data_IF_408865715914
#
_entry.id   IF_408865715914
#
_cell.length_a   1.000
_cell.length_b   1.000
_cell.length_c   1.000
_cell.angle_alpha   90.00
_cell.angle_beta   90.00
_cell.angle_gamma   90.00
#
_symmetry.space_group_name_H-M   'P 1'
#
loop_
_entity.id
_entity.type
_entity.pdbx_description
1 polymer ?
#
# COMPACT_ATOMS: atom_id res chain seq x y z
N UNK A 1 0.55 -56.99 -68.28
CA UNK A 1 1.49 -57.08 -66.95
C UNK A 1 2.17 -55.87 -67.86
N UNK A 2 1.93 -54.47 -67.65
CA UNK A 2 2.67 -53.49 -67.97
C UNK A 2 1.98 -51.86 -68.28
N UNK A 3 1.89 -50.96 -67.19
CA UNK A 3 0.90 -49.84 -67.12
C UNK A 3 0.16 -49.83 -66.39
N UNK A 4 0.79 -50.17 -64.87
CA UNK A 4 0.29 -49.34 -63.97
C UNK A 4 0.97 -48.36 -62.72
N UNK A 5 2.19 -48.24 -62.87
CA UNK A 5 2.92 -48.58 -61.69
C UNK A 5 3.33 -46.68 -62.02
N UNK A 6 2.58 -45.54 -62.06
CA UNK A 6 3.52 -44.16 -62.88
C UNK A 6 2.95 -42.92 -62.43
N UNK A 7 2.44 -42.64 -61.45
CA UNK A 7 1.62 -41.59 -61.20
C UNK A 7 0.96 -41.51 -59.57
N UNK A 8 1.85 -42.01 -58.87
CA UNK A 8 2.09 -41.83 -57.23
C UNK A 8 3.09 -41.08 -56.79
N UNK A 9 3.96 -40.63 -57.61
CA UNK A 9 5.62 -40.40 -57.19
C UNK A 9 5.91 -38.65 -57.07
N UNK A 10 4.47 -37.80 -57.44
CA UNK A 10 4.95 -36.29 -57.54
C UNK A 10 3.81 -35.68 -56.86
N UNK A 11 3.86 -35.24 -55.65
CA UNK A 11 3.31 -35.38 -54.21
C UNK A 11 3.65 -34.96 -53.14
N UNK A 12 4.54 -35.40 -52.93
CA UNK A 12 5.50 -34.73 -51.85
C UNK A 12 6.73 -34.13 -51.66
N UNK A 13 7.00 -32.89 -52.68
CA UNK A 13 7.10 -31.18 -52.65
C UNK A 13 6.72 -30.94 -51.66
N UNK A 14 7.55 -30.32 -50.95
CA UNK A 14 7.20 -29.83 -49.28
C UNK A 14 6.01 -28.46 -49.13
N UNK A 15 4.71 -28.93 -48.22
CA UNK A 15 4.15 -28.34 -47.83
C UNK A 15 4.75 -26.89 -46.72
N UNK A 16 5.65 -26.37 -47.65
CA UNK A 16 6.04 -24.78 -47.27
C UNK A 16 4.64 -24.22 -46.71
N UNK A 17 4.19 -24.49 -45.23
CA UNK A 17 3.41 -23.66 -44.97
C UNK A 17 3.33 -22.04 -45.40
N UNK A 18 2.72 -21.56 -46.62
CA UNK A 18 3.04 -20.47 -46.90
C UNK A 18 2.72 -19.34 -45.79
N UNK A 19 3.37 -18.75 -45.28
CA UNK A 19 3.48 -17.36 -44.35
C UNK A 19 2.37 -16.96 -44.38
N UNK A 20 1.09 -16.38 -43.89
CA UNK A 20 0.37 -15.52 -44.45
C UNK A 20 1.00 -13.72 -44.61
N UNK A 21 -0.08 -13.00 -45.20
CA UNK A 21 0.75 -12.17 -45.37
C UNK A 21 0.40 -11.21 -44.01
N UNK A 22 -0.72 -10.96 -43.34
CA UNK A 22 -0.60 -10.43 -41.97
C UNK A 22 0.40 -11.21 -40.89
N UNK A 23 1.02 -12.42 -41.27
CA UNK A 23 2.63 -13.12 -39.92
C UNK A 23 3.51 -12.52 -40.58
N UNK A 24 3.79 -12.36 -41.98
CA UNK A 24 5.05 -11.34 -42.92
C UNK A 24 5.05 -10.18 -42.21
N UNK A 25 3.74 -9.13 -42.04
CA UNK A 25 3.61 -7.61 -42.13
C UNK A 25 3.56 -7.99 -40.05
N UNK A 26 3.62 -9.03 -39.61
CA UNK A 26 4.29 -9.23 -38.11
C UNK A 26 4.90 -8.96 -37.32
N UNK A 27 5.59 -10.03 -37.73
CA UNK A 27 7.25 -10.96 -37.84
C UNK A 27 7.86 -8.95 -38.28
N UNK A 28 7.41 -8.80 -39.17
CA UNK A 28 8.28 -7.81 -39.67
C UNK A 28 8.72 -6.45 -38.73
N UNK A 29 6.96 -6.39 -38.28
CA UNK A 29 6.78 -4.80 -37.06
C UNK A 29 7.46 -5.51 -35.94
N UNK A 30 7.70 -6.48 -35.53
CA UNK A 30 8.07 -6.89 -34.20
C UNK A 30 9.56 -6.68 -34.68
N UNK A 31 10.04 -7.30 -35.60
CA UNK A 31 11.71 -7.07 -35.66
C UNK A 31 12.23 -5.42 -35.53
N UNK A 32 11.39 -4.57 -36.21
CA UNK A 32 11.25 -3.17 -36.20
C UNK A 32 11.31 -2.71 -34.78
N UNK A 33 10.38 -2.61 -34.39
CA UNK A 33 9.88 -2.84 -33.23
C UNK A 33 11.09 -3.52 -31.99
N UNK A 34 11.84 -4.40 -31.92
CA UNK A 34 12.62 -5.27 -31.24
C UNK A 34 14.13 -3.93 -31.40
N UNK A 35 14.18 -3.74 -32.37
CA UNK A 35 15.60 -3.02 -32.88
C UNK A 35 15.23 -0.84 -32.74
N UNK A 36 14.58 -0.59 -32.53
CA UNK A 36 13.99 0.86 -32.56
C UNK A 36 12.70 1.23 -31.80
N UNK A 37 12.29 0.28 -30.69
CA UNK A 37 10.86 0.73 -30.00
C UNK A 37 10.20 2.00 -29.84
N UNK A 38 10.77 2.77 -29.50
CA UNK A 38 10.45 4.54 -29.82
C UNK A 38 10.29 4.56 -31.16
N UNK A 39 10.85 4.39 -32.35
CA UNK A 39 10.43 4.94 -33.67
C UNK A 39 9.46 4.01 -34.22
N UNK A 40 9.21 2.45 -33.67
CA UNK A 40 8.28 1.71 -34.36
C UNK A 40 6.96 2.25 -33.53
N UNK A 41 7.26 2.62 -32.52
CA UNK A 41 5.51 3.37 -31.39
C UNK A 41 5.32 4.67 -32.15
N UNK A 42 6.33 5.81 -32.45
CA UNK A 42 5.88 6.99 -33.49
C UNK A 42 5.23 6.70 -34.53
N UNK A 43 5.60 6.04 -35.43
CA UNK A 43 5.41 5.62 -37.02
C UNK A 43 4.57 4.89 -37.24
N UNK A 44 4.34 3.55 -36.16
CA UNK A 44 3.63 2.73 -36.16
C UNK A 44 2.11 2.37 -35.47
N UNK A 45 2.10 3.19 -34.74
CA UNK A 45 0.64 3.43 -33.46
C UNK A 45 -0.05 4.43 -34.75
N UNK A 46 -1.40 3.98 -34.38
CA UNK A 46 -2.75 5.22 -34.84
C UNK A 46 -2.31 6.60 -33.59
N UNK A 47 -2.59 7.69 -33.99
CA UNK A 47 -2.75 8.95 -32.90
C UNK A 47 -3.98 8.22 -31.80
N UNK A 48 -5.01 7.78 -31.67
CA UNK A 48 -5.80 6.86 -31.23
C UNK A 48 -5.72 5.96 -30.33
N UNK A 49 -4.13 5.06 -30.64
CA UNK A 49 -3.88 4.05 -29.86
C UNK A 49 -4.22 4.06 -28.23
N UNK A 50 -4.89 3.14 -27.91
CA UNK A 50 -5.00 2.60 -26.27
C UNK A 50 -4.26 1.43 -26.33
N UNK A 51 -3.28 1.69 -24.85
CA UNK A 51 -2.84 -0.13 -24.33
C UNK A 51 -4.13 0.16 -22.98
N UNK A 52 -4.64 -1.45 -22.94
CA UNK A 52 -4.87 -1.50 -21.73
C UNK A 52 -3.25 -2.39 -20.97
N UNK A 53 -3.29 -1.98 -19.82
CA UNK A 53 -1.92 -2.54 -19.21
C UNK A 53 -2.45 -3.81 -17.90
N UNK A 54 -1.68 -4.54 -18.00
CA UNK A 54 -1.77 -5.94 -16.81
C UNK A 54 -2.59 -5.50 -15.65
N UNK A 55 -2.44 -4.37 -15.19
CA UNK A 55 -2.41 -3.20 -13.84
C UNK A 55 -3.82 -2.37 -13.93
N UNK A 56 -4.44 -2.59 -15.11
CA UNK A 56 -5.69 -1.75 -15.81
C UNK A 56 -4.90 -0.43 -15.72
N UNK A 57 -4.20 0.11 -15.55
CA UNK A 57 -3.61 1.25 -16.58
C UNK A 57 -3.94 1.45 -17.93
N UNK A 58 -4.55 2.56 -18.56
CA UNK A 58 -4.67 2.53 -19.84
C UNK A 58 -4.13 3.88 -20.47
N UNK A 59 -2.91 3.62 -21.21
CA UNK A 59 -1.91 4.56 -21.84
C UNK A 59 -2.17 4.92 -23.37
N UNK A 60 -2.38 5.80 -23.74
CA UNK A 60 -2.41 6.72 -25.26
C UNK A 60 -0.93 6.47 -25.69
N UNK A 61 -0.99 7.24 -26.82
CA UNK A 61 0.48 6.51 -28.25
C UNK A 61 1.38 7.74 -27.28
N UNK A 62 1.30 9.07 -26.86
CA UNK A 62 2.11 10.00 -25.95
C UNK A 62 2.40 9.18 -24.85
N UNK A 63 1.86 8.47 -23.81
CA UNK A 63 2.33 8.22 -22.59
C UNK A 63 3.13 6.94 -23.14
N UNK A 64 2.68 6.23 -24.03
CA UNK A 64 3.58 4.92 -24.45
C UNK A 64 4.84 5.79 -25.13
N UNK A 65 5.23 6.45 -25.70
CA UNK A 65 6.37 7.10 -26.04
C UNK A 65 6.79 7.72 -25.21
N UNK A 66 6.44 7.70 -23.85
CA UNK A 66 7.37 8.74 -23.00
C UNK A 66 8.04 7.48 -22.52
N UNK A 67 7.52 6.37 -22.48
CA UNK A 67 7.91 5.34 -21.60
C UNK A 67 9.04 5.03 -22.55
N UNK A 68 9.25 4.80 -24.10
CA UNK A 68 10.09 4.51 -24.45
C UNK A 68 11.43 5.12 -25.00
N UNK A 69 11.50 6.72 -24.03
CA UNK A 69 12.41 7.34 -24.47
C UNK A 69 13.68 7.36 -23.93
N UNK A 70 13.57 6.19 -22.44
CA UNK A 70 15.24 5.87 -22.85
C UNK A 70 15.35 4.45 -22.64
N UNK A 71 14.58 3.55 -23.73
CA UNK A 71 15.09 2.04 -23.97
C UNK A 71 15.75 2.04 -25.41
N UNK A 72 16.24 1.68 -24.88
CA UNK A 72 17.53 1.42 -25.93
C UNK A 72 17.31 0.13 -26.97
N UNK A 73 16.24 -1.13 -26.77
CA UNK A 73 15.83 -2.15 -27.40
C UNK A 73 14.98 -2.83 -26.53
N UNK A 74 14.36 -3.75 -27.68
CA UNK A 74 13.04 -4.73 -26.73
C UNK A 74 13.23 -6.22 -27.10
N UNK A 75 13.61 -7.07 -26.40
CA UNK A 75 13.39 -8.90 -26.68
C UNK A 75 11.83 -8.77 -26.63
N UNK A 76 11.12 -9.29 -27.54
CA UNK A 76 9.62 -9.65 -27.52
C UNK A 76 9.45 -10.51 -28.22
N UNK A 77 9.28 -12.03 -27.60
CA UNK A 77 8.58 -13.39 -28.05
C UNK A 77 7.55 -14.02 -27.23
N UNK A 78 6.48 -14.13 -28.43
CA UNK A 78 5.55 -14.78 -28.32
C UNK A 78 5.23 -16.79 -28.11
N UNK A 79 4.97 -17.25 -27.54
CA UNK A 79 4.55 -18.50 -27.02
C UNK A 79 3.09 -18.98 -27.52
N UNK A 80 2.24 -20.04 -27.89
CA UNK A 80 0.97 -19.62 -28.27
C UNK A 80 0.60 -18.65 -29.76
N UNK A 81 1.57 -18.02 -30.41
CA UNK A 81 0.89 -16.83 -31.55
C UNK A 81 -0.43 -17.43 -32.02
N UNK A 82 -1.24 -16.63 -32.37
CA UNK A 82 -2.37 -16.86 -32.91
C UNK A 82 -2.79 -15.33 -33.64
N UNK A 83 -2.78 -15.42 -35.25
CA UNK A 83 -2.54 -14.72 -35.92
C UNK A 83 -3.74 -14.45 -36.73
N UNK A 84 -4.66 -13.51 -36.89
CA UNK A 84 -6.30 -13.44 -37.40
C UNK A 84 -5.97 -12.41 -38.33
N UNK A 85 -7.04 -12.61 -39.64
CA UNK A 85 -6.77 -11.21 -40.75
C UNK A 85 -8.46 -11.34 -40.98
N UNK A 86 -8.49 -10.34 -40.83
CA UNK A 86 -10.37 -9.96 -41.52
C UNK A 86 -10.26 -8.54 -42.44
N UNK A 87 -10.30 -8.62 -43.57
CA UNK A 87 -10.22 -7.39 -44.44
C UNK A 87 -8.64 -6.88 -44.11
N UNK A 88 -8.51 -5.68 -43.70
CA UNK A 88 -7.41 -4.78 -43.35
C UNK A 88 -6.85 -5.05 -41.92
N UNK A 89 -7.51 -6.01 -41.04
CA UNK A 89 -7.58 -5.62 -39.48
C UNK A 89 -6.58 -6.70 -39.57
N UNK A 90 -6.17 -6.88 -38.72
CA UNK A 90 -5.05 -7.86 -38.04
C UNK A 90 -5.24 -7.84 -36.69
N UNK A 91 -5.20 -9.21 -36.21
CA UNK A 91 -5.63 -9.09 -34.30
C UNK A 91 -4.47 -10.63 -34.29
N UNK A 92 -3.20 -10.10 -33.40
CA UNK A 92 -2.55 -10.97 -33.12
C UNK A 92 -2.00 -11.22 -31.08
N UNK A 93 -2.64 -12.08 -31.29
CA UNK A 93 -3.22 -12.91 -29.43
C UNK A 93 -1.89 -13.82 -28.98
N UNK A 94 -1.22 -14.21 -28.14
CA UNK A 94 -0.42 -14.89 -27.33
C UNK A 94 0.19 -14.69 -26.62
N UNK A 95 1.22 -15.42 -25.29
CA UNK A 95 1.45 -15.18 -24.39
C UNK A 95 3.23 -14.38 -24.67
N UNK A 96 3.44 -13.46 -24.11
CA UNK A 96 4.37 -12.61 -24.79
C UNK A 96 5.13 -12.14 -23.71
N UNK A 97 6.68 -12.81 -23.85
CA UNK A 97 7.49 -12.72 -23.21
C UNK A 97 8.16 -11.50 -23.71
N UNK A 98 8.66 -9.97 -22.33
CA UNK A 98 9.10 -8.73 -23.00
C UNK A 98 10.35 -8.39 -21.74
N UNK A 99 11.20 -8.26 -22.09
CA UNK A 99 12.67 -7.59 -21.87
C UNK A 99 12.12 -6.15 -22.60
N UNK A 100 12.67 -5.32 -21.60
CA UNK A 100 13.38 -3.76 -21.91
C UNK A 100 14.32 -3.53 -21.90
N UNK A 101 15.34 -3.18 -22.62
CA UNK A 101 16.92 -2.97 -21.94
C UNK A 101 17.20 -0.87 -22.03
N UNK A 102 17.47 -0.95 -21.13
CA UNK A 102 17.24 0.67 -20.96
C UNK A 102 18.94 1.34 -21.37
N UNK A 103 19.09 2.69 -21.69
CA UNK A 103 20.46 3.06 -21.99
C UNK A 103 20.87 3.87 -21.02
N UNK A 104 19.90 4.15 -19.73
CA UNK A 104 20.47 5.15 -18.88
C UNK A 104 20.99 4.10 -17.33
N UNK A 105 21.40 2.65 -17.22
CA UNK A 105 21.52 1.76 -16.60
C UNK A 105 20.94 1.54 -15.56
N UNK A 106 19.67 1.28 -15.54
CA UNK A 106 17.95 1.57 -15.54
C UNK A 106 18.06 -0.08 -15.84
N UNK A 107 18.15 -1.15 -14.11
CA UNK A 107 17.69 -2.74 -14.83
C UNK A 107 16.77 -3.19 -15.45
N UNK A 108 17.45 -3.96 -16.38
CA UNK A 108 16.16 -4.82 -17.73
C UNK A 108 14.85 -4.67 -16.93
N UNK A 109 13.92 -4.98 -17.54
CA UNK A 109 12.52 -5.01 -16.78
C UNK A 109 11.74 -6.21 -18.09
N UNK A 110 12.01 -7.01 -17.51
CA UNK A 110 11.59 -8.79 -17.88
C UNK A 110 9.95 -8.45 -17.13
N UNK A 111 8.81 -8.87 -18.12
CA UNK A 111 7.50 -9.25 -18.10
C UNK A 111 7.13 -10.24 -18.78
N UNK A 112 5.92 -10.97 -18.26
CA UNK A 112 5.24 -11.83 -19.26
C UNK A 112 3.82 -11.25 -19.17
N UNK A 113 3.10 -11.64 -20.28
CA UNK A 113 1.86 -11.63 -20.39
C UNK A 113 1.10 -12.12 -21.33
N UNK A 114 -0.29 -12.47 -20.93
CA UNK A 114 -1.09 -12.68 -22.18
C UNK A 114 -1.72 -11.60 -22.79
N UNK A 115 -1.28 -10.90 -24.12
CA UNK A 115 -1.28 -10.10 -25.16
C UNK A 115 -2.04 -10.44 -25.74
N UNK A 116 -2.94 -9.16 -26.37
CA UNK A 116 -3.65 -9.11 -27.55
C UNK A 116 -3.32 -7.66 -28.36
N UNK A 117 -3.03 -7.78 -29.64
CA UNK A 117 -2.83 -6.74 -30.22
C UNK A 117 -3.88 -6.52 -31.11
N UNK A 118 -4.42 -5.18 -31.80
CA UNK A 118 -5.13 -5.29 -33.09
C UNK A 118 -4.36 -4.20 -33.80
N UNK A 119 -4.13 -4.23 -35.23
CA UNK A 119 -3.49 -3.53 -36.03
C UNK A 119 -4.38 -3.19 -37.30
N UNK A 120 -4.46 -2.39 -37.82
CA UNK A 120 -4.58 -2.27 -39.30
C UNK A 120 -3.50 -2.35 -40.26
N UNK A 121 -3.43 -3.07 -41.66
CA UNK A 121 -2.74 -3.11 -43.01
C UNK A 121 -3.09 -1.92 -43.25
N UNK A 122 -2.36 -0.59 -43.11
CA UNK A 122 -2.06 0.74 -44.59
C UNK A 122 -0.87 0.23 -45.01
N UNK A 123 -0.85 0.77 -46.61
CA UNK A 123 0.12 0.46 -47.89
C UNK A 123 1.29 -0.14 -47.52
N UNK A 124 0.96 -1.69 -46.83
CA UNK A 124 1.43 -2.82 -47.02
C UNK A 124 2.39 -2.72 -45.52
N UNK A 125 1.81 -1.68 -43.97
CA UNK A 125 2.76 -2.07 -42.71
C UNK A 125 1.36 -2.13 -41.99
N UNK A 126 1.72 -2.46 -40.60
CA UNK A 126 0.88 -2.82 -39.58
C UNK A 126 0.66 -0.78 -38.83
N UNK A 127 -0.49 -0.42 -38.83
CA UNK A 127 -0.36 0.37 -37.86
C UNK A 127 -1.42 0.30 -36.47
N UNK A 128 -1.05 -0.15 -35.62
CA UNK A 128 -1.30 -0.48 -34.04
C UNK A 128 -2.95 0.24 -33.71
N UNK A 129 -4.00 -0.24 -33.72
CA UNK A 129 -5.07 0.27 -33.36
C UNK A 129 -5.48 0.28 -31.74
N UNK A 130 -5.31 -1.09 -30.81
CA UNK A 130 -5.19 -1.29 -29.62
C UNK A 130 -4.00 -2.17 -29.00
N UNK A 131 -3.86 -2.34 -28.49
CA UNK A 131 -3.46 -3.39 -26.96
C UNK A 131 -3.94 -3.61 -25.76
N UNK A 132 -4.45 -4.51 -25.35
CA UNK A 132 -4.43 -5.23 -23.99
C UNK A 132 -2.89 -6.57 -23.32
N UNK A 133 -2.64 -6.30 -22.60
CA UNK A 133 -1.90 -6.89 -21.77
C UNK A 133 -2.77 -7.12 -20.72
N UNK A 134 -2.83 -8.61 -20.55
CA UNK A 134 -2.96 -9.42 -18.51
C UNK A 134 -2.03 -9.99 -18.20
N UNK A 135 -1.76 -9.70 -17.05
CA UNK A 135 -0.80 -10.31 -16.21
C UNK A 135 -1.18 -11.83 -16.30
N UNK A 136 -0.02 -13.16 -16.67
CA UNK A 136 -0.24 -14.11 -16.49
C UNK A 136 -0.30 -14.42 -14.96
N UNK A 137 -0.88 -15.14 -14.14
CA UNK A 137 -1.07 -15.42 -13.00
C UNK A 137 -0.15 -16.54 -13.24
N UNK A 138 0.99 -16.68 -12.40
CA UNK A 138 1.92 -18.08 -12.06
C UNK A 138 0.98 -19.34 -12.29
N UNK A 139 1.53 -20.02 -12.97
CA UNK A 139 0.97 -21.75 -12.64
C UNK A 139 1.59 -22.03 -11.95
N UNK A 140 0.30 -22.64 -10.80
CA UNK A 140 0.59 -23.10 -9.75
C UNK A 140 0.53 -22.24 -8.27
N UNK A 141 0.10 -20.87 -8.15
CA UNK A 141 0.07 -19.94 -7.46
C UNK A 141 -0.63 -21.05 -5.69
N UNK A 142 -1.09 -21.55 -5.68
CA UNK A 142 -1.29 -22.48 -4.22
C UNK A 142 0.16 -22.78 -3.73
N UNK A 143 1.09 -23.18 -4.66
CA UNK A 143 2.58 -23.83 -4.35
C UNK A 143 3.09 -22.89 -4.01
N UNK A 144 3.22 -22.13 -5.00
CA UNK A 144 3.91 -20.79 -4.28
C UNK A 144 3.67 -20.06 -2.91
N UNK A 145 2.72 -19.73 -3.12
CA UNK A 145 1.97 -19.49 -1.55
C UNK A 145 2.61 -20.21 -0.35
N UNK A 146 2.24 -21.16 -0.51
CA UNK A 146 2.90 -22.58 0.68
C UNK A 146 4.13 -22.52 0.73
N UNK A 147 5.34 -22.75 -0.21
CA UNK A 147 6.67 -21.92 -0.19
C UNK A 147 6.72 -20.24 0.26
N UNK A 148 5.88 -20.34 0.24
CA UNK A 148 6.08 -18.45 0.63
C UNK A 148 5.65 -18.32 2.33
N UNK A 149 4.46 -18.92 2.74
CA UNK A 149 4.06 -19.44 4.12
C UNK A 149 5.45 -20.18 4.34
N UNK A 150 5.64 -20.72 4.13
CA UNK A 150 6.99 -22.04 4.97
C UNK A 150 7.96 -20.71 5.38
N UNK A 151 8.95 -20.14 4.27
CA UNK A 151 9.82 -18.93 4.19
C UNK A 151 9.21 -18.38 5.27
N UNK A 152 8.47 -17.72 5.42
CA UNK A 152 8.51 -16.52 6.62
C UNK A 152 7.87 -16.76 7.67
N UNK A 153 7.09 -18.07 7.57
CA UNK A 153 7.28 -18.56 9.16
C UNK A 153 8.57 -19.18 9.66
N UNK A 154 9.93 -19.44 9.12
CA UNK A 154 10.23 -20.35 9.15
C UNK A 154 11.86 -18.77 9.47
N UNK A 155 11.59 -17.89 8.47
CA UNK A 155 12.72 -16.58 8.83
C UNK A 155 12.41 -15.43 10.06
N UNK A 156 11.05 -15.92 10.88
CA UNK A 156 10.05 -15.21 12.12
C UNK A 156 11.04 -16.16 13.27
N UNK A 157 10.78 -17.56 12.84
CA UNK A 157 11.43 -18.84 13.93
C UNK A 157 13.46 -18.18 13.97
N UNK A 158 13.71 -18.09 13.17
CA UNK A 158 15.12 -18.16 12.70
C UNK A 158 15.66 -16.42 13.25
N UNK A 159 14.82 -15.51 13.27
CA UNK A 159 15.38 -14.34 13.81
C UNK A 159 15.24 -13.92 15.03
N UNK A 160 14.42 -14.78 15.69
CA UNK A 160 13.84 -14.88 17.26
C UNK A 160 14.70 -15.81 18.15
N UNK A 161 14.96 -16.45 17.32
CA UNK A 161 16.40 -17.74 17.89
C UNK A 161 17.67 -17.02 17.49
N UNK A 162 17.49 -15.88 17.02
CA UNK A 162 19.11 -14.85 17.08
C UNK A 162 19.86 -15.81 15.82
N UNK A 163 19.61 -16.33 15.15
CA UNK A 163 20.89 -16.72 13.56
C UNK A 163 20.49 -15.22 12.25
N UNK A 164 21.45 -15.89 11.86
CA UNK A 164 21.74 -14.96 10.90
C UNK A 164 20.67 -15.28 9.79
N UNK A 165 19.93 -14.41 9.43
CA UNK A 165 18.65 -14.17 8.31
C UNK A 165 19.19 -13.48 7.32
N UNK A 166 20.30 -13.10 7.06
CA UNK A 166 19.92 -12.24 5.86
C UNK A 166 20.21 -12.68 4.36
N UNK A 167 20.37 -13.87 4.28
CA UNK A 167 20.37 -15.03 3.35
C UNK A 167 18.69 -15.08 3.05
N UNK A 168 17.69 -14.50 3.54
CA UNK A 168 16.29 -14.53 4.06
C UNK A 168 16.05 -13.20 2.73
N UNK A 169 16.44 -12.48 3.02
CA UNK A 169 16.65 -11.14 2.40
C UNK A 169 17.50 -10.70 0.62
N UNK A 170 16.65 -10.01 -0.11
CA UNK A 170 17.92 -9.06 -1.08
C UNK A 170 18.52 -8.57 -0.75
N UNK A 171 19.69 -8.68 -1.09
CA UNK A 171 20.92 -7.86 -1.16
C UNK A 171 20.79 -6.53 -1.96
N UNK A 172 20.03 -5.91 -1.67
CA UNK A 172 20.21 -4.41 -1.85
C UNK A 172 19.75 -3.49 -1.09
N UNK A 173 20.93 -1.75 -1.51
CA UNK A 173 20.36 -0.78 -0.70
C UNK A 173 19.54 -0.57 -0.26
N UNK A 174 18.26 -0.90 -1.03
CA UNK A 174 16.47 -0.84 -1.19
C UNK A 174 15.49 -1.63 -0.06
N UNK A 175 16.45 -2.61 -0.09
CA UNK A 175 15.65 -3.69 0.83
C UNK A 175 15.12 -3.25 2.38
N UNK A 176 14.27 -3.43 2.96
CA UNK A 176 14.11 -2.42 4.09
C UNK A 176 13.31 -3.25 5.30
N UNK A 177 13.65 -2.98 6.30
CA UNK A 177 12.67 -3.43 7.72
C UNK A 177 11.94 -2.26 8.58
N UNK A 178 10.59 -2.30 8.32
CA UNK A 178 9.97 -0.94 9.26
C UNK A 178 9.26 -1.73 10.40
N UNK A 179 9.34 -1.03 11.24
CA UNK A 179 8.03 -1.68 12.29
C UNK A 179 7.19 -0.55 13.04
N UNK A 180 6.26 -0.19 13.80
CA UNK A 180 5.48 0.97 14.76
C UNK A 180 6.10 0.58 15.64
N UNK A 181 6.38 1.54 16.47
CA UNK A 181 7.21 1.94 18.02
C UNK A 181 6.00 2.48 18.79
N UNK A 182 6.19 2.69 20.36
CA UNK A 182 5.31 3.60 20.87
C UNK A 182 5.42 4.90 20.53
N UNK A 183 6.53 5.43 19.32
CA UNK A 183 6.18 6.77 19.01
C UNK A 183 6.49 7.22 17.71
N UNK A 184 6.19 5.82 16.69
CA UNK A 184 5.92 5.75 15.66
C UNK A 184 6.26 4.90 14.20
N UNK A 185 6.79 5.08 13.15
CA UNK A 185 7.22 4.57 13.04
C UNK A 185 8.80 4.25 12.92
N UNK A 186 9.88 3.31 13.07
CA UNK A 186 11.62 2.60 12.62
C UNK A 186 11.22 2.19 11.23
N UNK A 187 12.78 2.23 10.74
CA UNK A 187 12.92 1.73 9.28
C UNK A 187 14.55 1.62 9.76
N UNK A 188 15.06 0.50 8.75
CA UNK A 188 16.25 0.25 8.38
C UNK A 188 16.29 -0.32 7.41
N UNK A 189 17.03 0.53 6.32
CA UNK A 189 17.56 0.11 4.65
C UNK A 189 18.88 -0.82 4.31
N UNK A 190 18.72 -1.83 3.60
CA UNK A 190 20.20 -2.50 3.34
C UNK A 190 20.21 -3.26 4.47
N UNK A 191 20.83 -4.57 3.91
CA UNK A 191 20.09 -6.41 4.35
C UNK A 191 21.81 -5.60 5.74
N UNK A 192 22.63 -5.21 5.80
CA UNK A 192 23.35 -4.95 6.58
C UNK A 192 22.87 -4.30 7.96
N UNK A 193 22.54 -2.85 7.75
CA UNK A 193 21.74 -2.26 8.86
C UNK A 193 20.47 -3.35 9.37
N UNK A 194 19.63 -3.63 8.32
CA UNK A 194 18.59 -4.87 9.22
C UNK A 194 19.19 -5.96 10.30
N UNK A 195 20.54 -6.38 10.02
CA UNK A 195 21.28 -7.43 10.44
C UNK A 195 21.74 -7.12 11.91
N UNK A 196 22.41 -5.68 11.68
CA UNK A 196 22.70 -4.95 13.15
C UNK A 196 21.68 -4.59 14.25
N UNK A 197 20.29 -4.28 13.74
CA UNK A 197 19.45 -4.31 14.32
C UNK A 197 18.44 -5.50 14.94
N UNK A 198 18.82 -6.71 13.97
CA UNK A 198 18.50 -7.60 14.48
C UNK A 198 19.38 -8.11 15.69
N UNK A 199 20.09 -8.29 15.29
CA UNK A 199 21.29 -8.56 16.34
C UNK A 199 21.50 -7.91 18.11
N UNK A 200 21.00 -6.28 18.04
CA UNK A 200 20.48 -5.77 19.18
C UNK A 200 19.56 -6.60 19.34
N UNK A 201 18.54 -6.07 18.57
CA UNK A 201 17.27 -6.99 19.50
C UNK A 201 16.78 -8.15 19.59
N UNK A 202 17.06 -8.99 18.75
CA UNK A 202 17.26 -10.33 19.56
C UNK A 202 18.04 -11.41 19.53
N UNK A 203 19.32 -10.83 19.15
CA UNK A 203 20.53 -11.60 19.43
C UNK A 203 21.09 -11.90 20.98
N UNK A 204 21.05 -10.98 21.93
CA UNK A 204 21.35 -10.84 22.94
C UNK A 204 20.24 -11.83 24.03
N UNK A 205 19.16 -12.42 23.34
CA UNK A 205 18.08 -13.32 24.27
C UNK A 205 17.53 -14.08 22.90
N UNK A 206 18.04 -14.41 22.63
CA UNK A 206 17.58 -16.01 21.92
C UNK A 206 16.12 -16.44 22.36
N UNK A 207 15.25 -16.84 21.66
CA UNK A 207 14.06 -16.95 22.57
C UNK A 207 13.60 -18.16 20.70
N UNK A 208 13.20 -19.90 21.78
CA UNK A 208 12.15 -20.66 20.81
C UNK A 208 11.08 -20.05 20.80
N UNK A 209 10.56 -19.66 19.49
CA UNK A 209 9.13 -19.28 19.08
C UNK A 209 8.35 -20.14 17.83
N UNK A 210 7.18 -20.38 18.20
CA UNK A 210 6.35 -21.20 17.14
C UNK A 210 4.97 -20.30 16.86
N UNK A 211 5.25 -19.07 16.14
CA UNK A 211 4.38 -18.19 15.45
C UNK A 211 3.22 -18.88 15.10
N UNK A 212 1.69 -18.84 15.34
CA UNK A 212 1.19 -18.96 14.59
C UNK A 212 0.95 -17.80 13.37
N UNK A 213 0.92 -18.19 12.05
CA UNK A 213 0.37 -17.66 10.86
C UNK A 213 -0.70 -17.27 10.24
N UNK A 214 -1.76 -16.62 10.43
CA UNK A 214 -3.11 -16.88 9.68
C UNK A 214 -3.23 -15.69 8.93
N UNK A 215 -4.59 -16.08 7.64
CA UNK A 215 -5.23 -14.77 7.40
C UNK A 215 -4.85 -14.19 6.47
N UNK A 216 -3.96 -14.90 5.67
CA UNK A 216 -2.89 -14.53 4.36
C UNK A 216 -3.77 -14.03 3.16
N UNK A 217 -3.24 -12.61 2.75
CA UNK A 217 -3.88 -12.53 1.17
C UNK A 217 -2.33 -12.21 0.64
N UNK A 218 -2.93 -12.71 -0.60
CA UNK A 218 -1.72 -12.69 -1.42
C UNK A 218 -1.98 -11.66 -2.65
N UNK A 219 -1.14 -11.04 -3.45
CA UNK A 219 -0.86 -10.54 -4.57
C UNK A 219 0.14 -10.65 -5.08
N UNK A 220 0.58 -11.66 -6.15
CA UNK A 220 1.65 -11.87 -7.48
C UNK A 220 0.95 -10.79 -8.22
N UNK A 221 2.47 -9.78 -8.27
CA UNK A 221 2.47 -8.57 -9.61
C UNK A 221 3.20 -9.41 -10.83
N UNK A 222 4.08 -10.04 -10.79
CA UNK A 222 4.63 -11.18 -11.89
C UNK A 222 4.67 -12.12 -11.45
N UNK A 223 5.07 -13.74 -11.76
CA UNK A 223 5.28 -15.11 -11.28
C UNK A 223 6.90 -14.92 -10.30
N UNK A 224 7.67 -13.98 -10.17
CA UNK A 224 8.92 -13.03 -9.52
C UNK A 224 8.47 -12.25 -8.68
N UNK A 225 7.50 -11.67 -8.24
CA UNK A 225 7.38 -10.65 -7.20
C UNK A 225 6.00 -10.87 -6.52
N UNK A 226 5.56 -11.09 -5.60
CA UNK A 226 4.56 -10.89 -4.50
C UNK A 226 4.57 -10.12 -3.16
N UNK A 227 3.48 -9.69 -2.93
CA UNK A 227 2.98 -9.09 -2.02
C UNK A 227 2.14 -10.24 -0.82
N UNK A 228 2.11 -9.87 0.31
CA UNK A 228 1.82 -10.70 1.26
C UNK A 228 1.49 -10.01 1.93
N UNK A 229 0.44 -10.03 2.99
CA UNK A 229 0.03 -9.79 4.14
C UNK A 229 -0.59 -10.32 4.81
N UNK A 230 -0.30 -10.47 5.77
CA UNK A 230 -0.71 -11.52 7.28
C UNK A 230 -1.23 -11.36 8.86
N UNK A 231 -1.85 -12.09 9.65
CA UNK A 231 -1.79 -12.09 10.87
C UNK A 231 -0.65 -12.98 11.72
N UNK A 232 0.10 -12.48 12.78
CA UNK A 232 1.02 -13.16 13.36
C UNK A 232 0.56 -13.20 15.07
N UNK A 233 0.94 -14.31 15.50
CA UNK A 233 0.42 -14.77 16.43
C UNK A 233 2.03 -14.89 17.22
N UNK A 234 2.53 -14.21 17.76
CA UNK A 234 3.96 -14.37 18.33
C UNK A 234 4.19 -15.61 19.31
N UNK A 235 3.40 -15.40 20.10
CA UNK A 235 3.06 -16.33 21.02
C UNK A 235 1.87 -17.22 21.45
N UNK A 236 1.45 -17.46 20.03
CA UNK A 236 -0.04 -17.94 20.07
C UNK A 236 -1.34 -17.31 20.83
N UNK A 237 -2.31 -17.99 20.13
CA UNK A 237 -3.42 -17.54 20.90
C UNK A 237 -3.86 -17.54 22.36
N UNK A 238 -4.52 -16.68 23.35
CA UNK A 238 -5.29 -15.43 22.47
C UNK A 238 -5.00 -14.34 22.48
N UNK A 239 -3.58 -14.08 22.46
CA UNK A 239 -2.93 -12.97 22.12
C UNK A 239 -2.79 -12.11 21.08
N UNK A 240 -3.15 -10.52 20.96
CA UNK A 240 -3.12 -9.92 19.75
C UNK A 240 -2.42 -9.79 18.96
N UNK A 241 -2.56 -10.10 17.13
CA UNK A 241 -1.73 -10.32 16.82
C UNK A 241 -0.81 -9.26 16.12
N UNK A 242 0.23 -9.27 15.35
CA UNK A 242 0.89 -8.25 14.73
C UNK A 242 -0.05 -8.39 13.09
N UNK A 243 0.00 -7.22 12.75
CA UNK A 243 -0.61 -6.93 11.14
C UNK A 243 1.22 -7.11 10.48
N UNK A 244 1.36 -8.43 9.32
CA UNK A 244 2.83 -8.27 8.52
C UNK A 244 2.49 -8.61 7.52
N UNK A 245 3.32 -7.30 6.96
CA UNK A 245 3.46 -7.20 5.50
C UNK A 245 4.55 -7.36 4.78
N UNK A 246 5.04 -8.59 3.70
CA UNK A 246 5.85 -8.57 3.07
C UNK A 246 5.76 -8.63 1.33
N UNK A 247 6.99 -7.83 0.86
CA UNK A 247 7.31 -7.66 -0.12
C UNK A 247 7.99 -8.65 -1.02
N UNK A 248 8.24 -9.73 -1.84
CA UNK A 248 8.80 -10.60 -1.86
C UNK A 248 9.41 -10.71 -3.55
N UNK A 249 10.53 -10.85 -3.70
CA UNK A 249 11.28 -10.98 -4.88
C UNK A 249 11.66 -12.28 -5.09
N UNK A 250 11.43 -13.19 -6.25
CA UNK A 250 11.86 -14.40 -6.61
C UNK A 250 13.26 -14.48 -7.30
N UNK A 251 14.74 -14.58 -6.91
CA UNK A 251 15.81 -14.68 -7.22
C UNK A 251 16.45 -16.13 -7.25
N UNK A 252 17.14 -15.99 -8.95
CA UNK A 252 17.56 -17.70 -8.54
C UNK A 252 16.52 -18.77 -8.36
N UNK A 253 15.16 -18.33 -8.40
CA UNK A 253 14.45 -19.55 -8.32
C UNK A 253 13.89 -19.54 -6.54
N UNK A 254 14.61 -18.64 -5.91
CA UNK A 254 14.41 -18.72 -4.39
C UNK A 254 13.39 -17.29 -4.14
N UNK A 255 12.39 -17.45 -3.81
CA UNK A 255 11.72 -16.60 -3.13
C UNK A 255 12.72 -15.65 -1.93
N UNK A 256 13.20 -14.21 -2.10
CA UNK A 256 13.76 -13.52 -0.49
C UNK A 256 12.47 -11.90 -0.52
N UNK A 257 13.26 -11.46 0.93
CA UNK A 257 12.30 -10.54 1.30
C UNK A 257 12.83 -9.31 0.55
N UNK A 258 12.18 -8.22 0.13
CA UNK A 258 12.64 -7.09 -0.51
C UNK A 258 11.61 -6.28 0.49
N UNK A 259 11.11 -6.05 1.06
CA UNK A 259 10.24 -5.40 2.05
C UNK A 259 9.76 -6.21 3.05
N UNK A 260 9.91 -5.62 4.55
CA UNK A 260 9.17 -6.08 5.40
C UNK A 260 8.80 -4.94 6.37
N UNK A 261 7.49 -4.82 6.93
CA UNK A 261 6.68 -4.22 7.74
C UNK A 261 5.98 -5.05 8.57
N UNK A 262 6.28 -4.49 9.93
CA UNK A 262 5.75 -5.19 11.18
C UNK A 262 4.83 -4.50 11.96
N UNK A 263 3.25 -4.44 11.81
CA UNK A 263 2.39 -3.79 12.77
C UNK A 263 1.95 -4.59 14.05
N UNK A 264 2.85 -4.11 15.15
CA UNK A 264 2.66 -4.91 16.33
C UNK A 264 0.80 -4.21 17.28
N UNK A 265 0.75 -3.15 16.75
CA UNK A 265 -0.36 -2.47 17.86
C UNK A 265 -1.12 -2.02 16.56
N UNK A 266 -1.21 -2.42 15.60
CA UNK A 266 -2.63 -1.85 14.80
C UNK A 266 -4.28 -1.86 14.95
N UNK A 267 -4.22 -2.95 16.13
CA UNK A 267 -5.73 -2.76 16.40
C UNK A 267 -5.69 -1.96 17.90
N UNK A 268 -4.03 -1.51 18.01
CA UNK A 268 -4.72 -0.60 19.99
C UNK A 268 -3.35 -0.06 19.74
N UNK A 269 -3.30 1.26 18.75
CA UNK A 269 -2.65 2.38 18.22
C UNK A 269 -2.58 3.42 19.83
N UNK A 270 -1.42 2.77 20.65
CA UNK A 270 -1.52 2.98 22.24
C UNK A 270 -0.64 4.87 21.88
N UNK A 271 0.24 4.67 20.78
CA UNK A 271 0.93 5.72 20.72
C UNK A 271 -0.07 6.94 20.10
N UNK A 272 -1.01 7.07 19.31
CA UNK A 272 -2.29 7.99 19.18
C UNK A 272 -2.63 8.06 20.64
N UNK A 273 -3.00 7.26 21.05
CA UNK A 273 -3.99 7.31 22.45
C UNK A 273 -3.44 8.05 23.27
N UNK A 274 -1.71 7.90 23.47
CA UNK A 274 -1.18 9.35 23.93
C UNK A 274 -1.24 10.39 23.61
N UNK A 275 -1.32 10.44 21.99
CA UNK A 275 -1.36 11.65 21.78
C UNK A 275 -2.69 12.38 21.51
N UNK A 276 -3.90 12.11 21.31
CA UNK A 276 -5.47 12.15 21.94
C UNK A 276 -5.56 12.77 23.14
N UNK A 277 -4.78 11.43 24.60
CA UNK A 277 -4.37 12.26 25.79
C UNK A 277 -3.78 13.60 26.24
N UNK A 278 -2.74 13.68 25.35
CA UNK A 278 -1.58 14.77 25.10
C UNK A 278 -2.68 16.13 24.85
N UNK A 279 -3.50 15.80 23.86
CA UNK A 279 -4.31 16.80 23.35
C UNK A 279 -5.10 17.47 24.71
N UNK A 280 -5.77 16.49 24.93
CA UNK A 280 -7.31 16.63 26.04
C UNK A 280 -6.53 16.94 27.62
N UNK A 281 -5.50 16.52 27.80
CA UNK A 281 -4.77 17.18 29.12
C UNK A 281 -3.73 18.76 28.91
N UNK A 282 -3.84 19.18 27.65
CA UNK A 282 -3.52 20.37 27.50
C UNK A 282 -4.30 21.31 27.78
N UNK A 283 -5.35 20.56 26.84
CA UNK A 283 -6.99 21.56 26.84
C UNK A 283 -7.15 21.59 28.61
N UNK A 284 -7.31 20.95 29.07
CA UNK A 284 -7.47 20.77 30.55
C UNK A 284 -6.72 21.84 31.28
N UNK A 285 -5.16 21.61 31.03
CA UNK A 285 -4.45 22.41 32.10
C UNK A 285 -4.86 23.74 31.30
N UNK A 286 -4.87 24.19 30.16
CA UNK A 286 -5.00 25.46 29.95
C UNK A 286 -6.51 26.03 30.25
N UNK A 287 -7.67 25.62 30.42
CA UNK A 287 -8.43 25.67 30.99
C UNK A 287 -8.89 25.80 32.54
N UNK A 288 -7.65 25.37 33.56
CA UNK A 288 -7.09 25.29 34.64
C UNK A 288 -6.07 26.43 34.75
N UNK A 289 -5.25 27.00 34.14
CA UNK A 289 -4.38 28.14 33.93
C UNK A 289 -4.93 29.31 33.67
N UNK A 290 -6.25 29.35 32.96
CA UNK A 290 -7.02 30.46 32.37
C UNK A 290 -6.62 31.09 31.01
N UNK A 291 -5.84 30.00 30.55
CA UNK A 291 -4.61 30.20 29.40
C UNK A 291 -5.93 29.88 28.10
N UNK A 292 -6.64 31.08 27.87
CA UNK A 292 -7.88 31.00 26.66
C UNK A 292 -6.92 30.89 25.38
N UNK A 293 -5.85 31.10 24.87
CA UNK A 293 -5.43 30.87 23.74
C UNK A 293 -4.86 29.69 23.29
N UNK A 294 -4.43 29.34 24.38
CA UNK A 294 -3.36 27.55 24.78
C UNK A 294 -4.96 26.17 24.23
N UNK A 295 -5.64 26.85 25.22
CA UNK A 295 -7.52 26.03 25.34
C UNK A 295 -7.47 25.79 23.76
N UNK A 296 -7.54 27.45 23.44
CA UNK A 296 -8.12 27.18 22.15
C UNK A 296 -7.46 26.46 20.45
N UNK A 297 -6.11 26.58 21.25
CA UNK A 297 -5.40 25.41 19.79
C UNK A 297 -4.96 24.21 19.99
N UNK A 298 -5.73 23.85 21.51
CA UNK A 298 -6.66 22.29 21.03
C UNK A 298 -8.01 21.95 20.66
N UNK A 299 -8.60 23.02 20.06
CA UNK A 299 -9.90 23.05 19.28
C UNK A 299 -9.77 23.01 17.74
N UNK A 300 -10.63 22.28 17.07
CA UNK A 300 -10.62 22.70 15.44
C UNK A 300 -11.39 23.72 15.54
N UNK A 301 -11.99 25.23 15.49
CA UNK A 301 -12.99 25.88 16.04
C UNK A 301 -13.00 26.21 14.46
N UNK A 302 -12.04 26.56 13.53
CA UNK A 302 -12.62 26.82 12.21
C UNK A 302 -13.85 25.45 11.34
N UNK A 303 -13.85 24.53 11.93
CA UNK A 303 -14.88 23.42 11.47
C UNK A 303 -15.81 23.77 11.60
N UNK A 304 -17.01 24.10 10.78
CA UNK A 304 -18.61 24.54 10.80
C UNK A 304 -19.29 23.30 11.74
N UNK A 305 -18.58 22.48 12.17
CA UNK A 305 -19.69 20.95 12.77
C UNK A 305 -19.06 21.15 14.47
N UNK A 306 -18.21 22.04 15.13
CA UNK A 306 -17.54 21.88 16.43
C UNK A 306 -18.58 21.93 17.42
N UNK A 307 -18.83 21.22 18.28
CA UNK A 307 -19.98 21.52 19.65
C UNK A 307 -19.57 21.42 20.51
N UNK A 308 -19.75 22.09 21.19
CA UNK A 308 -19.96 21.58 22.68
C UNK A 308 -21.12 21.11 23.58
N UNK A 309 -21.29 20.34 24.76
CA UNK A 309 -22.37 20.49 25.73
C UNK A 309 -21.90 20.07 27.32
N UNK A 310 -22.81 21.20 27.61
CA UNK A 310 -21.97 21.22 29.02
C UNK A 310 -23.53 21.44 30.07
N UNK A 311 -23.34 20.90 30.94
CA UNK A 311 -24.66 21.18 32.14
C UNK A 311 -24.54 22.15 32.82
N UNK A 312 -23.39 22.86 32.96
CA UNK A 312 -23.08 24.13 33.49
C UNK A 312 -23.69 25.19 32.87
N UNK A 313 -23.70 25.41 31.44
CA UNK A 313 -24.42 26.17 30.53
C UNK A 313 -25.93 26.44 31.10
N UNK A 314 -26.98 25.50 31.76
CA UNK A 314 -27.61 25.70 32.49
C UNK A 314 -27.55 27.03 33.63
N UNK A 315 -26.38 26.79 34.01
CA UNK A 315 -26.34 27.98 35.31
C UNK A 315 -25.80 29.68 34.92
N UNK A 316 -25.27 29.47 33.68
CA UNK A 316 -24.91 30.50 32.89
C UNK A 316 -26.13 31.26 32.53
N UNK A 317 -27.57 30.83 32.27
CA UNK A 317 -28.00 31.09 31.39
C UNK A 317 -27.78 31.01 29.91
N UNK A 318 -27.20 30.16 29.62
CA UNK A 318 -26.55 29.77 27.80
C UNK A 318 -27.55 28.41 27.88
N UNK A 319 -27.59 27.96 26.20
CA UNK A 319 -27.83 27.03 25.68
C UNK A 319 -26.82 25.82 26.48
N UNK A 320 -27.25 23.99 26.91
CA UNK A 320 -26.43 23.58 27.22
C UNK A 320 -25.92 23.25 26.18
N UNK A 321 -26.42 22.74 24.60
CA UNK A 321 -25.63 22.96 23.81
C UNK A 321 -25.28 24.18 22.14
N UNK A 322 -24.21 23.92 22.39
CA UNK A 322 -23.64 24.97 21.19
C UNK A 322 -23.29 24.23 20.19
N UNK A 323 -22.72 24.88 18.97
CA UNK A 323 -22.20 24.50 17.81
C UNK A 323 -21.95 25.37 16.66
N UNK A 324 -20.50 25.56 15.87
CA UNK A 324 -20.33 26.62 15.05
C UNK A 324 -20.26 27.83 15.51
N UNK A 325 -20.97 28.75 14.77
CA UNK A 325 -20.68 30.38 15.19
C UNK A 325 -21.44 30.73 16.63
N UNK A 326 -22.58 30.06 16.92
CA UNK A 326 -22.96 30.16 18.50
C UNK A 326 -22.04 29.53 19.35
N UNK A 327 -21.04 28.28 19.33
CA UNK A 327 -19.93 27.86 19.84
C UNK A 327 -18.84 29.28 20.10
N UNK A 328 -18.09 29.15 19.00
CA UNK A 328 -17.26 30.63 18.63
C UNK A 328 -18.06 32.11 19.60
N UNK A 329 -18.96 31.85 19.00
CA UNK A 329 -19.43 33.48 20.16
C UNK A 329 -19.15 32.96 21.56
N UNK A 330 -19.72 32.02 21.82
CA UNK A 330 -19.54 31.96 23.57
C UNK A 330 -18.31 31.69 23.76
N UNK A 331 -17.11 31.36 22.90
CA UNK A 331 -15.34 31.40 23.49
C UNK A 331 -15.35 32.87 23.49
N UNK A 332 -15.44 33.92 22.64
CA UNK A 332 -15.17 35.11 22.69
C UNK A 332 -15.50 36.01 23.87
N UNK A 333 -16.76 35.50 24.03
CA UNK A 333 -17.35 36.09 25.66
C UNK A 333 -16.40 35.17 27.02
N UNK A 334 -16.33 34.12 26.92
CA UNK A 334 -15.81 33.78 27.88
C UNK A 334 -14.46 33.94 28.06
N UNK A 335 -13.47 34.05 26.68
CA UNK A 335 -12.04 34.62 26.96
C UNK A 335 -12.03 36.17 28.00
N UNK A 336 -13.30 36.47 28.06
CA UNK A 336 -12.73 37.71 28.60
C UNK A 336 -13.11 37.45 29.77
N UNK A 337 -13.71 36.63 30.53
CA UNK A 337 -14.07 36.49 31.86
C UNK A 337 -13.49 35.39 32.02
N UNK A 338 -13.12 34.62 31.99
CA UNK A 338 -12.17 33.22 31.93
C UNK A 338 -11.01 33.65 32.84
N UNK A 339 -11.02 33.15 34.34
CA UNK A 339 -9.63 33.25 35.22
C UNK A 339 -9.41 31.83 35.71
N UNK A 340 -7.33 31.75 36.27
CA UNK A 340 -7.29 30.58 36.54
C UNK A 340 -8.46 30.17 37.54
N UNK A 341 -8.23 29.06 37.60
CA UNK A 341 -9.01 27.88 38.72
C UNK A 341 -8.64 27.76 40.16
N UNK A 342 -7.20 27.86 40.05
CA UNK A 342 -6.82 27.68 41.41
C UNK A 342 -6.45 25.81 41.56
N UNK A 343 -7.42 25.24 40.89
CA UNK A 343 -7.85 24.03 41.23
C UNK A 343 -7.21 23.15 40.59
N UNK A 344 -6.78 21.53 40.93
CA UNK A 344 -5.91 20.58 40.03
C UNK A 344 -7.58 19.72 40.09
N UNK A 345 -6.90 18.63 39.05
CA UNK A 345 -7.49 17.51 38.58
C UNK A 345 -6.63 16.15 38.04
N UNK A 346 -7.54 15.12 38.35
CA UNK A 346 -7.44 13.80 38.04
C UNK A 346 -8.30 13.10 36.78
N UNK A 347 -7.82 12.50 35.94
CA UNK A 347 -8.45 12.05 34.86
C UNK A 347 -8.21 10.37 35.42
N UNK A 348 -9.25 9.91 35.40
CA UNK A 348 -9.77 8.48 35.59
C UNK A 348 -10.29 7.19 34.43
N UNK A 349 -10.56 6.26 34.31
CA UNK A 349 -11.37 5.39 33.79
C UNK A 349 -10.94 5.44 32.18
N UNK A 350 -10.12 6.03 31.20
CA UNK A 350 -9.69 6.52 30.49
C UNK A 350 -9.98 5.08 28.81
N UNK A 351 -10.78 5.88 28.51
CA UNK A 351 -10.72 4.65 27.50
C UNK A 351 -10.84 5.29 25.97
N UNK A 352 -10.18 5.25 25.34
CA UNK A 352 -10.12 5.85 23.62
C UNK A 352 -9.69 4.38 22.62
N UNK A 353 -10.72 4.83 21.56
CA UNK A 353 -11.06 4.33 20.51
C UNK A 353 -10.03 5.53 19.08
N UNK A 354 -9.10 5.28 18.63
CA UNK A 354 -8.80 6.09 17.35
C UNK A 354 -8.47 5.21 16.23
N UNK A 355 -9.33 6.20 15.33
CA UNK A 355 -8.99 5.47 13.82
C UNK A 355 -7.98 6.52 13.53
N UNK A 356 -8.18 6.27 11.61
CA UNK A 356 -6.95 6.79 11.07
C UNK A 356 -7.56 8.75 11.03
N UNK A 357 -8.43 9.15 11.24
CA UNK A 357 -8.93 10.42 11.02
C UNK A 357 -9.39 11.22 11.97
N UNK A 358 -10.12 10.22 13.15
CA UNK A 358 -10.76 10.51 14.13
C UNK A 358 -10.74 9.73 15.28
N UNK A 359 -10.91 10.27 16.63
CA UNK A 359 -10.58 9.50 17.87
C UNK A 359 -12.06 9.96 18.74
N UNK A 360 -12.25 8.84 19.49
CA UNK A 360 -13.44 9.46 20.74
C UNK A 360 -12.64 8.69 21.72
N UNK A 361 -12.90 9.74 23.25
CA UNK A 361 -12.78 9.14 24.27
C UNK A 361 -13.80 9.38 25.42
N UNK A 362 -13.55 8.34 26.46
CA UNK A 362 -14.83 8.61 27.65
C UNK A 362 -13.78 8.81 28.52
N UNK A 363 -14.04 9.20 29.48
CA UNK A 363 -12.75 9.25 30.96
C UNK A 363 -13.45 9.74 31.90
N UNK A 364 -13.52 9.57 33.44
CA UNK A 364 -13.70 10.51 34.67
C UNK A 364 -12.89 11.45 34.67
N UNK A 365 -13.48 13.06 35.45
CA UNK A 365 -12.66 13.50 35.84
C UNK A 365 -13.04 14.12 36.78
N UNK A 366 -11.90 14.04 37.85
CA UNK A 366 -12.40 14.88 39.24
C UNK A 366 -11.30 16.15 39.56
N UNK A 367 -12.15 17.27 39.53
CA UNK A 367 -11.70 18.47 40.03
C UNK A 367 -11.07 18.26 41.52
N UNK A 368 -10.54 19.33 42.38
CA UNK A 368 -9.79 19.34 43.30
C UNK A 368 -9.52 20.81 43.70
N UNK A 369 -10.04 21.17 44.98
CA UNK A 369 -9.67 22.33 45.66
C UNK A 369 -8.51 22.58 46.25
N UNK A 370 -7.83 24.20 46.57
CA UNK A 370 -6.59 23.72 47.15
C UNK A 370 -6.24 22.99 48.20
N UNK A 371 -7.54 22.62 49.19
CA UNK A 371 -7.17 21.90 50.43
C UNK A 371 -7.21 20.49 49.97
N UNK A 372 -7.52 19.90 48.76
CA UNK A 372 -7.52 18.74 48.20
C UNK A 372 -8.57 17.98 48.07
N UNK A 373 -9.84 18.66 48.58
CA UNK A 373 -11.07 18.21 48.44
C UNK A 373 -11.86 18.05 47.09
N UNK A 374 -12.36 17.20 46.60
CA UNK A 374 -13.28 17.01 45.76
C UNK A 374 -14.20 18.10 45.34
N UNK A 375 -13.90 18.68 44.32
CA UNK A 375 -15.02 19.88 44.11
C UNK A 375 -15.77 19.72 43.13
N UNK A 376 -15.51 18.89 42.31
CA UNK A 376 -16.55 18.67 40.96
C UNK A 376 -16.11 17.56 40.82
N UNK A 377 -17.08 16.33 40.27
CA UNK A 377 -16.68 14.90 39.69
C UNK A 377 -17.59 15.06 38.03
N UNK A 378 -16.66 14.66 37.10
CA UNK A 378 -17.51 14.41 35.96
C UNK A 378 -17.67 13.45 34.93
N UNK A 379 -18.39 12.82 34.14
CA UNK A 379 -18.25 11.85 33.36
C UNK A 379 -17.81 12.89 31.47
N UNK A 380 -17.07 12.11 31.29
CA UNK A 380 -16.94 13.44 29.99
C UNK A 380 -16.63 12.41 28.97
N UNK A 381 -17.16 12.79 27.45
CA UNK A 381 -16.83 12.63 26.45
C UNK A 381 -16.30 13.79 25.27
N UNK A 382 -14.97 13.14 24.72
CA UNK A 382 -14.72 14.03 23.58
C UNK A 382 -14.52 13.39 22.45
N UNK A 383 -14.80 13.92 21.05
CA UNK A 383 -14.62 13.45 19.95
C UNK A 383 -13.03 14.28 19.47
N UNK A 384 -12.34 13.86 18.80
CA UNK A 384 -11.27 14.50 18.05
C UNK A 384 -10.97 14.21 16.82
N UNK A 385 -10.15 15.26 15.80
CA UNK A 385 -10.36 15.19 14.01
C UNK A 385 -8.71 15.21 14.44
N UNK A 386 -8.16 14.70 13.15
CA UNK A 386 -6.89 15.02 12.40
C UNK A 386 -6.58 16.06 11.88
N UNK A 387 -6.31 16.79 12.36
CA UNK A 387 -5.88 18.67 11.80
C UNK A 387 -4.75 19.19 12.09
N UNK A 388 -3.87 19.12 11.51
CA UNK A 388 -2.21 19.43 11.82
C UNK A 388 -1.87 19.00 13.42
N UNK A 389 -2.88 17.59 13.72
CA UNK A 389 -2.30 17.05 14.95
C UNK A 389 -3.55 16.78 15.08
N UNK A 390 -3.84 16.17 16.67
CA UNK A 390 -5.57 16.01 17.10
C UNK A 390 -5.69 17.46 17.65
N UNK A 391 -7.27 17.77 17.15
CA UNK A 391 -7.77 18.45 17.81
C UNK A 391 -9.49 18.65 18.21
N UNK A 392 -9.83 18.82 19.15
CA UNK A 392 -10.92 18.54 19.74
C UNK A 392 -12.14 19.02 18.73
N UNK A 393 -13.34 18.63 18.35
CA UNK A 393 -14.40 18.70 17.53
C UNK A 393 -15.56 18.67 18.27
N UNK A 394 -15.31 17.55 19.25
CA UNK A 394 -16.69 17.81 20.37
C UNK A 394 -16.84 17.67 21.28
N UNK A 395 -17.30 18.00 22.61
CA UNK A 395 -16.78 17.62 23.63
C UNK A 395 -18.68 17.24 24.48
N UNK A 396 -18.69 16.41 25.29
CA UNK A 396 -19.82 16.59 26.25
C UNK A 396 -19.55 15.93 27.73
N UNK A 397 -20.13 16.83 28.72
CA UNK A 397 -19.89 16.28 30.13
C UNK A 397 -21.26 16.28 30.72
N UNK A 398 -21.65 15.65 31.82
CA UNK A 398 -22.38 15.26 32.94
C UNK A 398 -21.84 15.08 34.31
N UNK A 399 -22.26 16.11 35.08
CA UNK A 399 -22.07 16.01 36.62
C UNK A 399 -22.31 14.87 36.66
N UNK A 400 -21.33 14.26 38.07
CA UNK A 400 -21.11 12.45 38.94
C UNK A 400 -22.09 12.51 40.20
#
# INVERSE_FOLDING_TARGET
>A
MKNLLLLFLIAVAGSVVAQTQAEKLFQQNMSDYQQNPLKNVTDNLSDNYLLVSGSGYIANKSQIMALFKNVKSVEANFKNLSIRQFGNTVIATGNEHHVRHYNDGTPDLSVDYLSTYVYEIRENKLVGLSGQHTYTTPENTQVEEEIIKTKLRQETIDVYAGKDVTSSFIDSPKTFRGWNTRTGYSVKFGVADIKKENDVTFGYRPREMNPINENFTFKFYTPNIALVIYDQYLYGKPQIPSKEMRMLEKVNGTWKIAGLLALWDYSDNAFEKGNVRKTIEAETNAYHAGDVEAMNKQWAYNASYVERQQEYFKKMGVPVYLKGDALRAFGEQFKKVHKPTGQTYKISDYEAHVGTTNAWVTYTQETFNADGKVANKTREMRILERVDGWKIVAMSNVEL
#
